data_IF_375437902614
#
_entry.id   IF_375437902614
#
_cell.length_a   1.000
_cell.length_b   1.000
_cell.length_c   1.000
_cell.angle_alpha   90.00
_cell.angle_beta   90.00
_cell.angle_gamma   90.00
#
_symmetry.space_group_name_H-M   'P 1'
#
loop_
_entity.id
_entity.type
_entity.pdbx_description
1 polymer ?
#
# COMPACT_ATOMS: atom_id res chain seq x y z
N UNK A 1 -10.03 -12.45 26.55
CA UNK A 1 -10.18 -13.71 25.85
C UNK A 1 -9.45 -13.63 24.47
N UNK A 2 -8.78 -14.18 24.90
CA UNK A 2 -7.50 -14.18 23.91
C UNK A 2 -7.97 -15.94 22.81
N UNK A 3 -8.22 -15.70 21.53
CA UNK A 3 -8.46 -16.66 20.68
C UNK A 3 -7.80 -17.86 20.59
N UNK A 4 -6.68 -18.40 22.19
CA UNK A 4 -5.85 -19.29 21.93
C UNK A 4 -4.50 -19.46 20.74
N UNK A 5 -4.90 -18.08 19.72
CA UNK A 5 -3.85 -18.46 18.59
C UNK A 5 -2.37 -17.70 19.23
N UNK A 6 -0.86 -18.82 19.27
CA UNK A 6 -0.05 -19.01 19.58
C UNK A 6 0.77 -18.96 18.28
N UNK A 7 1.18 -17.95 18.33
CA UNK A 7 2.02 -17.45 16.46
C UNK A 7 3.66 -18.59 16.67
N UNK A 8 3.59 -19.37 15.39
CA UNK A 8 4.89 -20.00 15.45
C UNK A 8 5.93 -19.69 14.49
N UNK A 9 6.98 -19.17 14.74
CA UNK A 9 7.73 -18.87 13.94
C UNK A 9 8.30 -20.18 13.05
N UNK A 10 8.26 -21.51 13.30
CA UNK A 10 8.16 -22.64 12.75
C UNK A 10 7.56 -23.05 11.17
N UNK A 11 6.43 -22.87 11.68
CA UNK A 11 5.92 -22.23 10.31
C UNK A 11 6.28 -21.53 8.61
N UNK A 12 6.82 -20.75 8.95
CA UNK A 12 7.33 -19.72 8.16
C UNK A 12 8.75 -20.10 7.47
N UNK A 13 8.54 -20.63 6.60
CA UNK A 13 10.25 -20.38 5.53
C UNK A 13 11.14 -19.34 5.37
N UNK A 14 12.24 -19.51 6.18
CA UNK A 14 13.32 -17.63 6.14
C UNK A 14 13.69 -18.07 4.65
N UNK A 15 13.74 -18.87 3.85
CA UNK A 15 14.39 -18.86 2.62
C UNK A 15 13.20 -18.76 2.01
N UNK A 16 11.71 -19.11 2.11
CA UNK A 16 11.21 -18.29 1.24
C UNK A 16 11.58 -17.01 0.63
N UNK A 17 10.98 -16.97 -0.99
CA UNK A 17 11.31 -15.61 -1.33
C UNK A 17 9.41 -15.43 -2.31
N UNK A 18 9.61 -14.66 -2.62
CA UNK A 18 8.63 -14.06 -3.67
C UNK A 18 8.50 -12.86 -4.04
N UNK A 19 8.12 -13.19 -5.52
CA UNK A 19 8.22 -12.32 -6.72
C UNK A 19 7.79 -11.20 -6.70
N UNK A 20 7.90 -10.04 -6.85
CA UNK A 20 7.04 -8.40 -6.66
C UNK A 20 5.98 -8.79 -7.60
N UNK A 21 5.05 -8.09 -6.63
CA UNK A 21 3.44 -8.25 -6.67
C UNK A 21 3.53 -6.83 -8.23
N UNK A 22 3.09 -6.87 -9.41
CA UNK A 22 2.93 -5.98 -10.44
C UNK A 22 1.53 -5.03 -10.03
N UNK A 23 2.19 -3.69 -9.85
CA UNK A 23 0.90 -2.88 -9.91
C UNK A 23 0.83 -1.58 -10.83
N UNK A 24 -0.04 -0.84 -10.96
CA UNK A 24 -0.72 -0.11 -11.77
C UNK A 24 0.14 0.96 -11.47
N UNK A 25 0.84 2.01 -12.40
CA UNK A 25 1.17 3.42 -12.22
C UNK A 25 -0.33 4.14 -11.69
N UNK A 26 -1.37 3.88 -12.20
CA UNK A 26 -2.49 4.54 -11.90
C UNK A 26 -3.02 4.53 -10.84
N UNK A 27 -3.36 2.77 -10.33
CA UNK A 27 -3.45 2.19 -8.76
C UNK A 27 -2.46 3.14 -8.07
N UNK A 28 -1.52 3.41 -8.22
CA UNK A 28 -0.53 4.03 -7.09
C UNK A 28 -0.84 5.00 -6.92
N UNK A 29 -1.10 6.27 -7.63
CA UNK A 29 -1.63 7.07 -7.67
C UNK A 29 -3.13 7.46 -7.04
N UNK A 30 -4.04 6.97 -7.50
CA UNK A 30 -5.19 6.57 -6.75
C UNK A 30 -5.22 6.32 -5.59
N UNK A 31 -4.39 5.41 -4.83
CA UNK A 31 -4.23 5.50 -3.18
C UNK A 31 -3.55 6.18 -2.97
N UNK A 32 -2.72 6.86 -3.24
CA UNK A 32 -2.25 8.31 -2.50
C UNK A 32 -2.93 9.25 -2.73
N UNK A 33 -3.68 9.45 -3.82
CA UNK A 33 -4.44 10.71 -3.60
C UNK A 33 -5.88 10.16 -2.32
N UNK A 34 -6.25 9.00 -2.24
CA UNK A 34 -6.79 8.04 -0.97
C UNK A 34 -6.37 8.26 0.75
N UNK A 35 -5.12 7.76 0.13
CA UNK A 35 -4.26 8.45 1.77
C UNK A 35 -4.25 9.68 2.10
N UNK A 36 -3.93 10.52 0.96
CA UNK A 36 -3.85 12.18 1.43
C UNK A 36 -5.59 13.09 1.57
N UNK A 37 -6.71 11.99 0.89
CA UNK A 37 -7.74 12.15 1.72
C UNK A 37 -8.18 12.14 3.14
N UNK A 38 -7.56 10.90 3.68
CA UNK A 38 -7.84 10.83 4.54
C UNK A 38 -6.95 11.59 6.13
N UNK A 39 -5.97 11.80 5.58
CA UNK A 39 -4.93 12.37 6.37
C UNK A 39 -5.25 13.80 6.73
N UNK A 40 -6.09 14.47 5.46
CA UNK A 40 -6.38 15.89 5.47
C UNK A 40 -7.28 15.97 6.46
N UNK A 41 -7.89 14.57 7.92
CA UNK A 41 -9.19 14.77 8.65
C UNK A 41 -8.47 13.87 9.57
N UNK A 42 -7.75 13.37 9.66
CA UNK A 42 -7.17 12.55 10.68
C UNK A 42 -6.07 12.88 11.16
N UNK A 43 -4.64 13.20 10.28
CA UNK A 43 -3.48 13.95 10.68
C UNK A 43 -3.29 14.63 9.51
N UNK A 44 -3.67 16.09 10.00
CA UNK A 44 -3.62 17.22 9.21
C UNK A 44 -2.28 17.79 9.17
N UNK A 45 -1.14 17.29 10.38
CA UNK A 45 0.59 17.72 9.76
C UNK A 45 1.06 17.00 8.66
N UNK A 46 0.44 15.60 9.22
CA UNK A 46 1.40 14.66 7.94
C UNK A 46 0.66 15.05 6.44
N UNK A 47 -0.45 15.71 6.67
CA UNK A 47 -1.14 15.61 4.95
C UNK A 47 -0.12 16.80 4.61
N UNK A 48 -0.23 17.80 5.30
CA UNK A 48 0.77 19.24 5.24
C UNK A 48 2.02 18.66 4.63
N UNK A 49 2.61 17.96 4.96
CA UNK A 49 4.60 17.03 4.89
C UNK A 49 4.50 16.46 3.41
N UNK A 50 3.22 15.72 3.07
CA UNK A 50 2.77 14.55 2.24
C UNK A 50 2.65 15.20 0.93
N UNK A 51 1.54 16.02 0.89
CA UNK A 51 0.64 16.70 -0.14
C UNK A 51 1.52 17.42 -1.28
N UNK A 52 2.89 17.40 -0.99
CA UNK A 52 3.80 17.90 -2.09
C UNK A 52 4.29 17.01 -3.35
N UNK A 53 4.49 15.60 -2.35
CA UNK A 53 5.67 14.85 -3.27
C UNK A 53 4.54 14.14 -4.45
N UNK A 54 5.16 14.26 -5.68
CA UNK A 54 4.63 14.04 -6.86
C UNK A 54 5.36 12.44 -7.25
N UNK A 55 6.37 12.37 -6.45
CA UNK A 55 6.99 10.56 -6.78
C UNK A 55 6.88 9.68 -5.51
N UNK A 56 6.15 8.49 -5.74
CA UNK A 56 5.96 7.82 -4.51
C UNK A 56 6.14 6.11 -4.78
N UNK A 57 7.44 6.14 -4.11
CA UNK A 57 7.82 4.83 -4.23
C UNK A 57 6.74 4.08 -3.46
N UNK A 58 6.54 2.32 -3.95
CA UNK A 58 5.62 1.55 -3.06
C UNK A 58 6.69 0.83 -2.25
N UNK A 59 6.11 0.50 -1.37
CA UNK A 59 7.00 -0.76 -0.51
C UNK A 59 7.32 -1.93 -1.71
N UNK A 60 8.57 -2.76 -1.41
CA UNK A 60 9.33 -3.37 -2.36
C UNK A 60 8.65 -4.78 -2.70
N UNK A 61 7.41 -5.06 -1.88
CA UNK A 61 6.96 -6.00 -2.29
C UNK A 61 5.64 -5.82 -3.95
N UNK A 62 6.10 -4.72 -3.78
CA UNK A 62 5.08 -3.85 -5.09
C UNK A 62 6.35 -3.70 -6.73
N UNK A 63 5.85 -3.97 -7.65
CA UNK A 63 6.46 -3.59 -8.81
C UNK A 63 5.86 -2.48 -9.69
N UNK A 64 5.69 -1.20 -10.04
CA UNK A 64 5.29 -0.17 -10.85
C UNK A 64 5.46 -0.72 -12.17
N UNK A 65 4.44 -0.75 -12.81
CA UNK A 65 4.01 -1.10 -14.27
C UNK A 65 3.27 0.19 -15.00
N UNK A 66 3.33 0.32 -16.03
CA UNK A 66 2.70 1.63 -16.72
C UNK A 66 1.23 1.04 -16.73
N UNK A 67 -0.17 1.64 -16.61
CA UNK A 67 -1.52 1.15 -16.76
C UNK A 67 -2.46 2.08 -15.55
N UNK A 68 -3.74 1.85 -15.82
CA UNK A 68 -5.09 2.57 -15.59
C UNK A 68 -4.64 1.91 -13.90
N UNK A 69 -5.87 3.06 -13.44
CA UNK A 69 -6.68 2.24 -12.36
C UNK A 69 -7.06 0.87 -12.04
N UNK A 70 -6.60 0.00 -11.31
CA UNK A 70 -7.11 -1.97 -11.76
C UNK A 70 -8.75 -1.85 -11.88
N UNK A 71 -8.95 -2.84 -12.35
CA UNK A 71 -10.41 -2.41 -12.93
C UNK A 71 -11.58 -3.44 -11.61
N UNK A 72 -10.58 -3.67 -10.89
CA UNK A 72 -11.70 -4.22 -9.80
C UNK A 72 -11.85 -3.35 -8.41
N UNK A 73 -11.19 -1.85 -8.61
CA UNK A 73 -10.80 -1.12 -7.60
C UNK A 73 -12.53 0.28 -7.79
N UNK A 74 -13.26 -0.36 -6.08
CA UNK A 74 -14.76 0.49 -6.46
C UNK A 74 -14.48 2.10 -5.60
N UNK A 75 -14.64 2.45 -6.82
CA UNK A 75 -14.79 4.14 -6.50
C UNK A 75 -15.44 4.49 -5.59
N UNK A 76 -15.11 5.67 -4.45
CA UNK A 76 -15.96 5.30 -3.53
C UNK A 76 -16.26 7.63 -3.58
#
# INVERSE_FOLDING_TARGET
>A
RARGYRFDPGKVDPAARADPIPVTTGQLRYEWDHLLRKLAVRDPERHGLLRSLSDIDPHPAFRPVPGPVEPWEVRK
#
